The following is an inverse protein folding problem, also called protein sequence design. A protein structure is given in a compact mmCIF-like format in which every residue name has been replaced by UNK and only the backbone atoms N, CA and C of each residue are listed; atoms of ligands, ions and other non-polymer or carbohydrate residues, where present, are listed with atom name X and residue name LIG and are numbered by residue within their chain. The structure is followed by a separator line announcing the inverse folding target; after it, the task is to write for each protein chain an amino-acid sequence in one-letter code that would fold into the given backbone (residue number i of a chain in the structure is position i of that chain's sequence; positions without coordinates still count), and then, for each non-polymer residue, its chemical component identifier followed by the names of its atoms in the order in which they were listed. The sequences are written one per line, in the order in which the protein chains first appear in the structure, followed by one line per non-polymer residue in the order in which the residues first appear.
data_IF_837334714602
#
_entry.id   IF_837334714602
#
_cell.length_a   1.000
_cell.length_b   1.000
_cell.length_c   1.000
_cell.angle_alpha   90.00
_cell.angle_beta   90.00
_cell.angle_gamma   90.00
#
_symmetry.space_group_name_H-M   'P 1'
#
loop_
_entity.id
_entity.type
_entity.pdbx_description
1 polymer ?
#
# COMPACT_ATOMS: atom_id res chain seq x y z
N UNK A 1 -37.29 3.70 13.31
CA UNK A 1 -36.95 5.09 12.48
C UNK A 1 -35.75 4.55 12.76
N UNK A 2 -35.09 4.57 11.28
CA UNK A 2 -33.55 4.47 10.83
C UNK A 2 -33.10 5.14 10.80
N UNK A 3 -32.18 5.55 11.57
CA UNK A 3 -30.61 6.44 11.80
C UNK A 3 -29.65 6.23 10.91
N UNK A 4 -28.89 6.93 10.75
CA UNK A 4 -27.63 7.01 10.05
C UNK A 4 -26.36 8.42 10.60
N UNK A 5 -25.40 7.32 11.33
CA UNK A 5 -24.04 8.46 11.25
C UNK A 5 -23.67 9.27 10.20
N UNK A 6 -23.73 10.63 10.52
CA UNK A 6 -23.10 11.61 9.75
C UNK A 6 -21.77 11.49 9.29
N UNK A 7 -21.18 11.15 7.80
CA UNK A 7 -19.77 11.35 7.38
C UNK A 7 -19.23 9.23 7.92
N UNK A 8 -20.05 8.33 8.23
CA UNK A 8 -20.01 7.11 8.40
C UNK A 8 -18.66 6.73 8.03
N UNK A 9 -17.99 6.94 6.61
CA UNK A 9 -16.66 6.63 5.78
C UNK A 9 -15.41 7.07 6.62
N UNK A 10 -15.63 8.47 7.24
CA UNK A 10 -14.54 9.03 8.07
C UNK A 10 -13.99 7.61 9.33
N UNK A 11 -15.00 7.66 9.76
CA UNK A 11 -15.36 6.86 11.09
C UNK A 11 -14.83 5.25 10.92
N UNK A 12 -15.50 4.73 9.86
CA UNK A 12 -15.37 3.26 9.36
C UNK A 12 -14.89 3.22 7.70
N UNK A 13 -13.25 2.81 8.11
CA UNK A 13 -13.39 2.31 6.52
C UNK A 13 -12.83 0.80 6.89
N UNK A 14 -12.38 -0.14 7.80
CA UNK A 14 -12.72 -1.41 7.69
C UNK A 14 -13.53 -2.13 7.35
N UNK A 15 -14.73 -1.96 6.47
CA UNK A 15 -15.83 -2.31 6.32
C UNK A 15 -15.88 -4.65 6.60
N UNK A 16 -14.84 -5.00 6.34
CA UNK A 16 -14.94 -6.51 6.14
C UNK A 16 -13.81 -7.10 7.29
N UNK A 17 -13.89 -6.41 8.69
CA UNK A 17 -13.24 -7.18 9.65
C UNK A 17 -14.09 -7.17 10.65
N UNK A 18 -14.05 -8.75 11.26
CA UNK A 18 -14.25 -9.24 12.48
C UNK A 18 -13.35 -9.28 13.89
N UNK A 19 -13.74 -8.88 14.84
CA UNK A 19 -14.46 -7.59 15.75
C UNK A 19 -14.67 -6.71 14.36
N UNK A 20 -15.49 -5.56 14.32
CA UNK A 20 -15.69 -4.48 13.75
C UNK A 20 -14.87 -3.18 14.11
N UNK A 21 -13.91 -2.34 13.92
CA UNK A 21 -13.18 -0.98 14.67
C UNK A 21 -13.46 -0.02 13.93
N UNK A 22 -14.00 1.22 15.07
CA UNK A 22 -14.48 2.48 14.83
C UNK A 22 -13.71 2.71 14.84
N UNK A 23 -13.09 4.19 14.01
CA UNK A 23 -12.04 5.28 14.44
C UNK A 23 -12.35 6.25 15.15
N UNK A 24 -12.41 6.44 16.33
CA UNK A 24 -12.73 7.85 17.02
C UNK A 24 -11.52 9.02 16.61
N UNK A 25 -11.96 10.15 16.06
CA UNK A 25 -11.07 11.48 15.51
C UNK A 25 -11.33 11.88 16.54
N UNK A 26 -9.88 12.84 16.73
CA UNK A 26 -9.97 14.38 18.21
C UNK A 26 -10.61 14.94 17.39
N UNK A 27 -10.99 15.53 16.12
CA UNK A 27 -11.97 16.40 15.15
C UNK A 27 -13.22 16.17 15.83
N UNK A 28 -13.94 15.02 16.23
CA UNK A 28 -14.91 15.07 16.77
C UNK A 28 -15.18 15.38 18.62
N UNK A 29 -14.18 14.87 19.16
CA UNK A 29 -14.56 15.51 20.62
C UNK A 29 -13.80 16.91 20.83
N UNK A 30 -13.56 18.00 19.89
CA UNK A 30 -12.99 19.50 19.62
C UNK A 30 -14.62 20.27 18.34
N UNK A 31 -15.45 19.12 18.00
CA UNK A 31 -16.51 19.36 17.17
C UNK A 31 -17.97 19.83 18.27
N UNK A 32 -18.15 21.43 17.73
CA UNK A 32 -19.16 22.08 18.72
C UNK A 32 -20.47 20.97 18.89
N UNK A 33 -20.25 19.92 18.07
CA UNK A 33 -21.89 19.40 18.43
C UNK A 33 -21.17 18.07 19.50
N UNK A 34 -19.84 17.80 19.42
CA UNK A 34 -19.64 17.13 20.82
C UNK A 34 -19.52 17.82 22.29
N UNK A 35 -19.10 19.07 21.85
CA UNK A 35 -19.01 20.06 23.44
C UNK A 35 -19.99 20.67 24.06
N UNK A 36 -21.19 20.88 23.17
CA UNK A 36 -22.17 21.19 23.53
C UNK A 36 -23.45 19.64 24.09
N UNK A 37 -23.09 19.06 23.60
CA UNK A 37 -23.85 17.46 23.82
C UNK A 37 -23.83 17.42 26.01
N UNK A 38 -24.80 16.88 25.93
CA UNK A 38 -24.19 16.12 27.44
C UNK A 38 -24.02 14.81 27.45
N UNK A 39 -23.69 14.54 28.99
CA UNK A 39 -22.91 13.22 28.95
C UNK A 39 -23.19 12.21 28.25
N UNK A 40 -24.62 12.26 28.78
CA UNK A 40 -25.76 10.77 27.85
C UNK A 40 -25.64 10.90 26.81
N UNK A 41 -25.61 11.87 25.74
CA UNK A 41 -25.67 12.14 24.34
C UNK A 41 -24.23 11.87 23.91
N UNK A 42 -23.13 12.03 24.54
CA UNK A 42 -21.87 11.50 24.18
C UNK A 42 -21.74 10.12 24.29
N UNK A 43 -22.19 9.35 25.10
CA UNK A 43 -22.18 8.04 25.45
C UNK A 43 -22.54 7.61 24.48
N UNK A 44 -24.21 7.95 24.31
CA UNK A 44 -25.20 7.65 23.11
C UNK A 44 -24.85 7.69 21.75
N UNK A 45 -23.60 8.61 21.56
CA UNK A 45 -23.02 8.62 20.25
C UNK A 45 -22.33 7.41 20.23
N UNK A 46 -21.49 7.53 21.42
CA UNK A 46 -20.66 6.40 20.93
C UNK A 46 -20.84 4.54 20.81
N UNK A 47 -22.13 4.86 21.66
CA UNK A 47 -22.80 3.44 21.57
C UNK A 47 -23.79 3.19 19.95
N UNK A 48 -23.97 4.43 19.01
CA UNK A 48 -24.51 4.31 17.73
C UNK A 48 -23.47 3.87 16.87
N UNK A 49 -21.95 4.59 16.83
CA UNK A 49 -21.21 4.00 16.09
C UNK A 49 -20.71 2.85 16.40
N UNK A 50 -20.96 2.24 17.54
CA UNK A 50 -20.77 0.66 17.74
C UNK A 50 -21.54 -0.29 17.34
N UNK A 51 -22.83 0.03 17.74
CA UNK A 51 -24.15 -0.23 16.80
C UNK A 51 -23.97 -0.51 15.53
N UNK A 52 -24.05 0.98 14.88
CA UNK A 52 -23.80 0.94 13.18
C UNK A 52 -22.65 0.34 12.71
N UNK A 53 -21.58 -0.44 13.52
CA UNK A 53 -20.66 -0.95 12.89
C UNK A 53 -20.92 -2.47 12.81
N UNK A 54 -21.97 -2.95 12.88
CA UNK A 54 -22.14 -4.00 13.25
C UNK A 54 -23.56 -4.60 12.28
N UNK A 55 -23.54 -3.58 12.09
CA UNK A 55 -24.70 -3.69 11.22
C UNK A 55 -24.64 -4.05 9.40
N UNK A 56 -25.27 -4.98 8.90
CA UNK A 56 -25.04 -5.33 7.87
C UNK A 56 -25.22 -4.58 6.39
N UNK A 57 -26.01 -3.83 6.42
CA UNK A 57 -25.50 -2.75 5.28
C UNK A 57 -24.00 -1.70 5.41
N UNK A 58 -23.61 -2.39 6.05
CA UNK A 58 -21.94 -0.99 6.26
C UNK A 58 -21.94 0.42 5.74
N UNK A 59 -23.17 1.16 6.38
CA UNK A 59 -23.41 2.43 5.59
C UNK A 59 -23.49 3.10 6.69
N UNK A 60 -23.39 2.48 7.85
CA UNK A 60 -23.28 3.57 9.33
C UNK A 60 -25.07 4.06 9.53
N UNK A 61 -25.58 2.89 9.20
CA UNK A 61 -27.11 3.01 9.57
C UNK A 61 -27.56 1.60 10.58
N UNK A 62 -28.54 2.21 11.10
CA UNK A 62 -29.08 1.42 12.59
C UNK A 62 -30.21 1.96 12.95
N UNK A 63 -31.01 0.90 13.42
CA UNK A 63 -32.28 0.82 14.20
C UNK A 63 -32.54 1.51 15.46
N UNK A 64 -32.80 2.80 15.69
CA UNK A 64 -32.96 3.30 16.54
C UNK A 64 -33.62 3.09 17.99
N UNK A 65 -33.75 1.85 18.22
CA UNK A 65 -34.46 1.42 19.37
C UNK A 65 -34.17 1.84 20.70
N UNK A 66 -34.71 2.79 20.98
CA UNK A 66 -34.54 2.90 22.39
C UNK A 66 -34.30 2.41 23.77
N UNK A 67 -35.14 1.14 23.63
CA UNK A 67 -34.67 -0.05 24.78
C UNK A 67 -33.84 -0.50 24.34
N UNK A 68 -33.30 -1.02 23.13
CA UNK A 68 -31.89 -1.50 23.07
C UNK A 68 -30.34 -0.98 23.36
N UNK A 69 -30.96 0.49 23.03
CA UNK A 69 -29.65 1.14 23.24
C UNK A 69 -29.32 2.09 24.68
N UNK A 70 -30.98 1.53 25.49
CA UNK A 70 -30.80 1.96 27.07
C UNK A 70 -29.15 0.84 27.72
N UNK A 71 -29.56 -0.51 26.82
CA UNK A 71 -28.79 -1.71 27.58
C UNK A 71 -27.32 -1.26 27.04
N UNK A 72 -27.57 -1.08 25.62
CA UNK A 72 -26.11 -1.15 25.18
C UNK A 72 -25.07 -0.28 25.70
N UNK A 73 -26.25 0.77 25.99
CA UNK A 73 -25.12 2.22 26.30
C UNK A 73 -24.99 2.01 28.06
N UNK A 74 -25.35 1.29 28.87
CA UNK A 74 -25.97 1.35 30.32
C UNK A 74 -26.41 2.80 30.67
N UNK A 75 -27.43 3.37 30.02
CA UNK A 75 -28.17 4.32 29.97
C UNK A 75 -29.06 3.75 31.32
N UNK A 76 -28.97 4.52 32.37
CA UNK A 76 -30.30 5.01 33.09
C UNK A 76 -31.27 5.02 32.91
N UNK A 77 -31.39 6.09 32.16
CA UNK A 77 -33.06 6.31 31.65
C UNK A 77 -33.42 5.79 29.72
N UNK A 78 -34.32 6.07 29.20
CA UNK A 78 -34.98 5.74 28.09
C UNK A 78 -33.80 6.63 27.00
N UNK A 79 -33.00 6.34 26.50
CA UNK A 79 -32.37 7.83 25.52
C UNK A 79 -33.69 8.30 24.33
N UNK A 80 -33.04 9.40 24.53
CA UNK A 80 -33.45 10.34 23.49
C UNK A 80 -32.41 10.51 21.88
N UNK A 81 -32.81 10.41 21.42
CA UNK A 81 -31.89 10.46 19.83
C UNK A 81 -32.32 12.03 19.35
N UNK A 82 -33.31 12.68 19.68
CA UNK A 82 -33.46 14.20 18.97
C UNK A 82 -32.25 14.91 19.10
N UNK A 83 -31.67 15.30 20.19
CA UNK A 83 -30.22 15.95 20.51
C UNK A 83 -29.44 15.89 19.19
N UNK A 84 -28.92 14.93 19.23
CA UNK A 84 -28.40 14.13 18.22
C UNK A 84 -28.35 14.23 16.45
N UNK A 85 -30.15 13.83 16.18
CA UNK A 85 -30.50 14.59 15.34
C UNK A 85 -30.35 15.94 15.29
N UNK A 86 -30.43 16.87 16.24
CA UNK A 86 -30.36 18.06 15.89
C UNK A 86 -29.26 18.79 15.66
N UNK A 87 -28.35 18.17 16.28
CA UNK A 87 -27.13 18.38 16.35
C UNK A 87 -26.33 18.03 14.77
N UNK A 88 -26.88 17.52 14.23
CA UNK A 88 -26.50 16.81 12.70
C UNK A 88 -25.77 15.71 12.92
N UNK A 89 -25.59 15.54 14.09
CA UNK A 89 -24.30 14.02 14.25
C UNK A 89 -25.78 12.26 13.69
N UNK A 90 -26.57 12.45 13.54
CA UNK A 90 -27.64 11.35 13.30
C UNK A 90 -28.12 12.21 12.16
N UNK A 91 -28.62 11.49 10.80
CA UNK A 91 -29.63 11.73 9.96
C UNK A 91 -30.97 10.67 9.83
N UNK A 92 -32.00 11.20 9.67
CA UNK A 92 -33.35 10.34 9.58
C UNK A 92 -32.69 9.84 8.12
N UNK A 93 -33.07 8.58 8.10
CA UNK A 93 -32.87 8.43 6.70
C UNK A 93 -34.22 8.02 6.20
N UNK A 94 -35.03 8.65 5.45
CA UNK A 94 -36.55 8.36 4.91
C UNK A 94 -36.71 6.61 4.41
N UNK A 95 -37.63 6.65 5.42
CA UNK A 95 -38.32 5.26 5.18
C UNK A 95 -39.06 5.52 3.90
N UNK A 96 -39.21 4.82 3.19
CA UNK A 96 -39.77 4.67 1.82
C UNK A 96 -41.41 4.87 1.74
N UNK A 97 -41.98 5.23 3.20
CA UNK A 97 -43.75 5.16 3.35
C UNK A 97 -43.97 6.49 4.01
N UNK A 98 -42.98 7.52 4.14
CA UNK A 98 -43.68 8.49 4.62
C UNK A 98 -43.65 9.65 3.53
N UNK A 99 -44.56 9.47 2.56
CA UNK A 99 -45.10 10.36 1.54
C UNK A 99 -44.85 11.92 1.82
N UNK A 100 -44.05 12.70 0.90
CA UNK A 100 -45.22 14.11 0.03
C UNK A 100 -44.90 15.01 1.26
N UNK A 101 -43.98 16.52 0.86
CA UNK A 101 -44.82 17.78 1.15
C UNK A 101 -43.84 17.98 0.56
N UNK A 102 -43.66 19.61 -0.39
CA UNK A 102 -43.14 20.44 -1.12
C UNK A 102 -43.07 21.65 -0.34
N UNK A 103 -41.75 22.14 -0.81
CA UNK A 103 -41.37 23.29 -0.80
C UNK A 103 -39.89 23.88 -0.73
N UNK A 104 -39.34 23.53 -2.16
CA UNK A 104 -39.37 24.97 -2.73
C UNK A 104 -38.43 26.13 -1.86
N UNK A 105 -37.01 26.47 -1.89
CA UNK A 105 -35.95 27.39 -2.29
C UNK A 105 -34.68 26.86 -3.00
N UNK A 106 -34.25 27.75 -3.95
CA UNK A 106 -32.94 27.48 -4.54
C UNK A 106 -32.26 28.40 -4.12
N UNK A 107 -31.22 28.36 -3.95
CA UNK A 107 -30.32 28.72 -4.25
C UNK A 107 -29.05 28.32 -4.69
N UNK A 108 -28.67 28.24 -5.35
CA UNK A 108 -27.29 27.40 -6.02
C UNK A 108 -25.87 27.71 -5.65
N UNK A 109 -24.58 27.13 -5.37
CA UNK A 109 -23.77 27.39 -6.05
C UNK A 109 -23.09 25.48 -6.40
N UNK A 110 -22.41 25.46 -7.71
CA UNK A 110 -22.07 24.41 -8.17
C UNK A 110 -20.63 24.43 -8.05
N UNK A 111 -19.73 23.12 -7.44
CA UNK A 111 -18.55 22.70 -7.65
C UNK A 111 -18.28 21.06 -8.38
N UNK A 112 -18.19 20.81 -9.38
CA UNK A 112 -18.22 19.76 -9.75
C UNK A 112 -16.78 19.12 -9.41
N UNK A 113 -17.25 17.75 -9.00
CA UNK A 113 -16.28 16.48 -9.83
C UNK A 113 -17.30 15.06 -9.81
N UNK A 114 -17.45 15.06 -11.07
CA UNK A 114 -17.88 13.75 -11.29
C UNK A 114 -17.12 12.40 -11.41
N UNK A 115 -17.99 11.84 -10.49
CA UNK A 115 -17.51 10.30 -10.86
C UNK A 115 -19.18 9.84 -11.43
N UNK A 116 -18.88 9.19 -12.78
CA UNK A 116 -19.79 7.83 -12.98
C UNK A 116 -19.46 7.36 -14.36
N UNK A 117 -19.37 5.68 -14.66
CA UNK A 117 -19.82 5.63 -15.91
C UNK A 117 -19.20 3.82 -16.58
N UNK A 118 -19.21 2.98 -16.06
CA UNK A 118 -19.08 1.58 -16.42
C UNK A 118 -20.56 1.83 -17.16
N UNK A 119 -20.39 2.02 -18.92
CA UNK A 119 -21.06 1.25 -19.74
C UNK A 119 -20.82 0.62 -21.02
N UNK A 120 -21.05 -0.68 -20.94
CA UNK A 120 -20.92 -1.54 -22.07
C UNK A 120 -21.05 -0.91 -23.45
N UNK A 121 -19.93 -1.26 -24.63
CA UNK A 121 -20.71 -1.75 -25.93
C UNK A 121 -19.29 -2.10 -26.86
N UNK A 122 -18.77 -2.82 -27.52
CA UNK A 122 -17.94 -2.86 -28.43
C UNK A 122 -18.65 -3.02 -29.92
N UNK A 123 -17.87 -2.58 -30.61
CA UNK A 123 -17.35 -3.45 -31.83
C UNK A 123 -15.83 -3.00 -32.22
N UNK A 124 -15.58 -3.34 -33.91
CA UNK A 124 -14.73 -4.95 -33.87
C UNK A 124 -13.41 -4.68 -33.90
N UNK A 125 -12.93 -6.00 -34.62
CA UNK A 125 -11.03 -6.58 -34.44
C UNK A 125 -10.63 -6.65 -35.59
N UNK A 126 -9.49 -5.57 -35.93
CA UNK A 126 -8.53 -6.76 -36.62
C UNK A 126 -7.24 -5.48 -36.62
N UNK A 127 -5.36 -6.28 -36.55
CA UNK A 127 -5.29 -7.28 -36.69
C UNK A 127 -3.79 -7.90 -36.10
N UNK A 128 -4.15 -8.44 -35.34
CA UNK A 128 -2.27 -9.66 -35.04
C UNK A 128 -0.96 -8.97 -34.98
N UNK A 129 -0.32 -9.16 -33.91
CA UNK A 129 0.46 -9.60 -33.88
C UNK A 129 0.94 -10.69 -32.59
N UNK A 130 0.98 -11.66 -32.36
CA UNK A 130 1.11 -12.95 -31.18
C UNK A 130 1.82 -12.67 -30.06
N UNK A 131 0.99 -13.55 -28.87
CA UNK A 131 0.80 -14.14 -27.88
C UNK A 131 2.17 -14.01 -26.72
N UNK A 132 2.56 -14.69 -25.72
CA UNK A 132 1.50 -15.38 -24.98
C UNK A 132 0.58 -15.01 -24.03
N UNK A 133 -0.59 -16.32 -23.55
CA UNK A 133 -1.48 -15.89 -22.27
C UNK A 133 -0.48 -15.68 -21.30
N UNK A 134 -0.09 -14.43 -20.43
CA UNK A 134 0.48 -14.27 -19.40
C UNK A 134 -0.54 -14.30 -18.32
N UNK A 135 -0.71 -15.06 -17.48
CA UNK A 135 -1.49 -15.31 -16.33
C UNK A 135 -2.45 -14.34 -15.39
N UNK A 136 -3.50 -14.01 -15.26
CA UNK A 136 -3.81 -12.68 -14.74
C UNK A 136 -3.43 -12.17 -13.92
N UNK A 137 -3.25 -10.52 -13.45
CA UNK A 137 -2.42 -9.90 -12.94
C UNK A 137 -2.68 -10.95 -11.12
N UNK A 138 -4.02 -11.19 -10.62
CA UNK A 138 -4.48 -12.09 -10.04
C UNK A 138 -3.48 -13.55 -9.41
N UNK A 139 -3.51 -14.08 -10.78
CA UNK A 139 -2.45 -15.06 -10.49
C UNK A 139 -0.97 -14.87 -9.96
N UNK A 140 -0.43 -14.25 -11.01
CA UNK A 140 0.52 -13.36 -10.62
C UNK A 140 1.20 -12.93 -9.36
N UNK A 141 0.26 -12.17 -8.68
CA UNK A 141 0.15 -11.70 -6.93
C UNK A 141 0.16 -13.13 -6.25
N UNK A 142 -0.70 -13.98 -6.47
CA UNK A 142 -0.46 -15.61 -6.04
C UNK A 142 0.96 -15.91 -5.82
N UNK A 143 1.49 -16.26 -7.54
CA UNK A 143 2.57 -16.71 -7.46
C UNK A 143 3.80 -16.03 -6.88
N UNK A 144 3.83 -15.09 -6.78
CA UNK A 144 5.07 -14.22 -6.11
C UNK A 144 5.65 -14.94 -4.95
N UNK A 145 3.90 -14.23 -3.71
CA UNK A 145 4.43 -15.11 -2.83
C UNK A 145 4.34 -16.56 -2.79
N UNK A 146 3.90 -17.65 -3.33
CA UNK A 146 4.18 -18.91 -3.22
C UNK A 146 5.97 -19.41 -3.70
N UNK A 147 6.23 -18.49 -5.14
CA UNK A 147 7.52 -18.36 -5.29
C UNK A 147 8.45 -18.22 -4.50
N UNK A 148 8.17 -16.91 -3.63
CA UNK A 148 9.01 -16.66 -2.03
C UNK A 148 9.07 -17.66 -1.23
N UNK A 149 8.47 -18.87 -1.12
CA UNK A 149 7.85 -19.53 -0.10
C UNK A 149 7.22 -18.45 1.31
N UNK A 150 6.21 -17.81 0.76
CA UNK A 150 5.61 -16.80 1.82
C UNK A 150 4.19 -17.09 1.74
N UNK A 151 3.73 -16.86 2.96
CA UNK A 151 2.39 -17.33 3.01
C UNK A 151 1.89 -15.70 2.46
N UNK A 152 1.05 -16.28 1.33
CA UNK A 152 -0.30 -15.04 0.32
C UNK A 152 -1.35 -14.35 0.58
N UNK A 153 -1.62 -14.80 2.17
CA UNK A 153 -3.11 -14.65 3.13
C UNK A 153 -3.11 -13.29 3.33
N UNK A 154 -4.03 -12.48 2.31
CA UNK A 154 -4.20 -11.01 2.57
C UNK A 154 -3.32 -10.13 1.50
N UNK A 155 -2.57 -10.85 0.91
CA UNK A 155 -1.43 -9.73 0.33
C UNK A 155 -1.42 -9.78 -1.20
N UNK A 156 -2.61 -11.19 -2.04
CA UNK A 156 -2.77 -10.99 -3.13
C UNK A 156 -3.21 -9.61 -3.73
N UNK A 157 -3.97 -8.84 -3.47
CA UNK A 157 -5.31 -7.77 -3.68
C UNK A 157 -3.98 -6.37 -4.09
N UNK A 158 -3.37 -6.44 -2.81
CA UNK A 158 -2.08 -5.60 -2.57
C UNK A 158 -0.68 -5.81 -3.97
N UNK A 159 -0.55 -6.77 -3.88
CA UNK A 159 0.12 -7.29 -4.57
C UNK A 159 -0.15 -7.00 -6.55
N UNK A 160 -1.65 -7.81 -6.63
CA UNK A 160 -1.62 -7.05 -8.07
C UNK A 160 -1.99 -5.72 -8.02
N UNK A 161 -2.34 -4.67 -7.22
CA UNK A 161 -2.20 -3.25 -7.36
C UNK A 161 -0.71 -2.85 -7.78
N UNK A 162 0.52 -2.84 -6.96
CA UNK A 162 1.27 -2.79 -7.28
C UNK A 162 2.12 -2.98 -8.89
N UNK A 163 1.95 -4.61 -9.05
CA UNK A 163 2.06 -5.00 -10.22
C UNK A 163 1.61 -4.05 -11.09
N UNK A 164 0.28 -3.78 -11.34
CA UNK A 164 -0.17 -2.90 -12.21
C UNK A 164 -0.18 -1.45 -11.97
N UNK A 165 0.18 -0.74 -11.14
CA UNK A 165 0.72 0.29 -10.67
C UNK A 165 2.33 0.93 -11.20
N UNK A 166 3.17 -0.32 -11.14
CA UNK A 166 4.37 -0.13 -11.63
C UNK A 166 4.30 -0.48 -13.27
N UNK A 167 3.22 -1.56 -13.73
CA UNK A 167 3.34 -1.93 -15.25
C UNK A 167 3.07 -0.76 -16.05
N UNK A 168 1.76 0.40 -15.35
CA UNK A 168 1.30 1.47 -15.83
C UNK A 168 2.24 3.02 -15.85
N UNK A 169 2.89 2.72 -14.51
CA UNK A 169 4.36 3.53 -14.29
C UNK A 169 5.55 3.98 -15.43
N UNK A 170 5.92 2.73 -15.85
CA UNK A 170 6.88 2.61 -16.54
C UNK A 170 7.02 1.84 -17.96
N UNK A 171 5.71 1.87 -18.25
CA UNK A 171 5.21 1.16 -19.71
C UNK A 171 5.57 0.25 -20.44
N UNK A 172 5.40 -0.92 -19.44
CA UNK A 172 5.80 -2.39 -19.75
C UNK A 172 4.16 -3.00 -18.77
N UNK A 173 4.72 -4.44 -19.72
CA UNK A 173 3.90 -5.41 -19.17
C UNK A 173 3.47 -5.78 -17.48
N UNK A 174 2.69 -5.98 -17.11
CA UNK A 174 2.10 -6.99 -15.95
C UNK A 174 3.21 -7.99 -15.72
N UNK A 175 3.18 -8.78 -16.14
CA UNK A 175 4.27 -10.06 -16.34
C UNK A 175 5.50 -9.40 -16.43
N UNK A 176 6.15 -8.66 -16.75
CA UNK A 176 7.61 -7.72 -16.52
C UNK A 176 7.76 -7.02 -15.60
N UNK A 177 6.93 -6.43 -14.84
CA UNK A 177 7.14 -6.12 -13.46
C UNK A 177 6.80 -7.16 -12.41
N UNK A 178 6.29 -8.19 -12.90
CA UNK A 178 6.04 -9.22 -11.94
C UNK A 178 7.68 -10.10 -11.89
N UNK A 179 7.95 -10.21 -13.26
CA UNK A 179 9.56 -11.19 -12.96
C UNK A 179 10.73 -10.01 -12.88
N UNK A 180 10.20 -8.43 -12.75
CA UNK A 180 11.09 -8.06 -12.48
C UNK A 180 11.27 -7.63 -10.59
N UNK A 181 9.98 -7.80 -9.70
CA UNK A 181 9.61 -8.02 -8.38
C UNK A 181 10.39 -8.84 -8.46
N UNK A 182 9.95 -9.61 -8.69
CA UNK A 182 10.42 -11.31 -8.30
C UNK A 182 12.02 -11.50 -8.12
N UNK A 183 12.75 -10.95 -9.22
CA UNK A 183 14.13 -10.99 -9.12
C UNK A 183 14.54 -10.17 -8.22
N UNK A 184 14.52 -9.10 -7.65
CA UNK A 184 14.52 -8.42 -6.55
C UNK A 184 14.34 -9.40 -5.50
N UNK A 185 13.19 -9.47 -4.95
CA UNK A 185 12.96 -9.81 -3.86
C UNK A 185 13.64 -10.85 -3.54
N UNK A 186 13.86 -11.92 -4.66
CA UNK A 186 15.21 -13.20 -4.53
C UNK A 186 16.43 -12.85 -3.86
N UNK A 187 17.15 -11.75 -4.34
CA UNK A 187 18.25 -10.92 -3.94
C UNK A 187 18.37 -10.61 -3.00
N UNK A 188 17.57 -9.26 -2.50
CA UNK A 188 16.63 -8.93 -1.34
C UNK A 188 16.63 -10.42 -0.16
N UNK A 189 15.96 -11.11 0.12
CA UNK A 189 15.76 -12.61 0.84
C UNK A 189 17.11 -13.52 0.80
N UNK A 190 18.11 -13.45 -0.39
CA UNK A 190 19.00 -13.90 -0.35
C UNK A 190 20.20 -12.66 1.03
N UNK A 191 20.10 -11.67 0.53
CA UNK A 191 21.14 -10.54 1.49
C UNK A 191 20.66 -10.70 2.94
N UNK A 192 19.36 -11.70 3.61
CA UNK A 192 18.54 -11.80 4.74
C UNK A 192 17.75 -10.16 5.06
N UNK A 193 17.23 -9.71 3.84
CA UNK A 193 16.28 -8.78 3.99
C UNK A 193 15.03 -9.29 4.19
N UNK A 194 14.31 -8.56 4.98
CA UNK A 194 12.67 -8.64 4.81
C UNK A 194 11.44 -8.53 3.91
N UNK A 195 10.86 -9.47 3.07
CA UNK A 195 10.28 -9.58 1.97
C UNK A 195 9.00 -9.41 2.81
N UNK A 196 8.29 -8.47 3.23
CA UNK A 196 7.16 -8.41 3.92
C UNK A 196 6.28 -8.05 2.85
N UNK A 197 5.22 -7.31 3.47
CA UNK A 197 3.96 -6.66 3.12
C UNK A 197 4.22 -4.88 2.55
N UNK A 198 4.70 -4.72 3.38
CA UNK A 198 5.71 -3.63 2.96
C UNK A 198 6.69 -3.28 2.26
N UNK A 199 7.15 -4.36 1.66
CA UNK A 199 8.30 -4.29 0.05
C UNK A 199 7.59 -4.40 -1.34
N UNK A 200 6.30 -4.64 -0.96
CA UNK A 200 4.93 -4.87 -2.25
C UNK A 200 4.19 -3.15 -2.42
N UNK A 201 4.16 -2.43 -1.08
CA UNK A 201 3.13 -1.65 -0.75
C UNK A 201 3.82 -0.03 -0.98
N UNK A 202 5.25 0.39 -1.09
CA UNK A 202 5.82 0.76 -0.93
C UNK A 202 6.69 1.01 -2.18
N UNK A 203 6.93 0.07 -3.17
CA UNK A 203 7.73 -0.15 -4.34
C UNK A 203 9.25 -0.09 -4.20
N UNK A 204 9.49 -0.34 -2.77
CA UNK A 204 10.89 -0.27 -2.36
C UNK A 204 11.73 -1.41 -3.13
N UNK A 205 11.33 -2.50 -3.86
CA UNK A 205 12.09 -2.56 -4.89
C UNK A 205 12.88 -2.32 -5.98
N UNK A 206 11.94 -1.51 -6.46
CA UNK A 206 12.25 -0.26 -7.45
C UNK A 206 13.50 0.86 -7.40
N UNK A 207 13.10 1.60 -6.51
CA UNK A 207 13.94 2.21 -5.67
C UNK A 207 15.94 1.64 -5.60
N UNK A 208 15.82 0.16 -5.61
CA UNK A 208 16.94 -0.37 -5.02
C UNK A 208 17.81 -0.70 -6.61
N UNK A 209 16.77 -1.04 -7.36
CA UNK A 209 17.22 -1.47 -8.76
C UNK A 209 17.68 -0.17 -9.66
N UNK A 210 17.17 0.93 -8.94
CA UNK A 210 17.59 2.76 -9.75
C UNK A 210 18.44 3.10 -9.39
N UNK A 211 18.60 2.62 -8.00
CA UNK A 211 20.46 3.18 -7.38
C UNK A 211 21.85 2.50 -8.02
N UNK A 212 22.12 3.04 -8.85
CA UNK A 212 23.61 3.36 -10.01
C UNK A 212 24.43 2.56 -8.64
N UNK A 213 25.12 1.20 -8.60
CA UNK A 213 26.11 1.30 -8.08
C UNK A 213 26.83 2.31 -7.41
N UNK A 214 27.10 2.55 -6.04
CA UNK A 214 27.55 3.84 -5.94
C UNK A 214 29.00 3.46 -5.91
N UNK A 215 29.59 4.06 -6.91
CA UNK A 215 30.78 4.03 -6.99
C UNK A 215 31.71 4.36 -5.45
N UNK A 216 32.49 2.58 -5.37
CA UNK A 216 32.67 2.65 -3.88
C UNK A 216 34.18 4.08 -4.14
N UNK A 217 34.28 4.73 -3.37
CA UNK A 217 35.24 5.90 -2.97
C UNK A 217 36.27 5.27 -2.75
N UNK A 218 37.21 5.87 -4.08
CA UNK A 218 38.38 5.07 -4.88
C UNK A 218 38.81 6.11 -3.42
N UNK A 219 39.85 4.51 -2.54
CA UNK A 219 40.98 5.16 -1.71
C UNK A 219 41.98 6.02 -2.66
N UNK A 220 42.06 7.34 -1.98
CA UNK A 220 43.50 7.87 -2.67
C UNK A 220 44.93 6.86 -2.24
N UNK A 221 45.03 5.68 -1.13
CA UNK A 221 45.42 4.89 -1.63
C UNK A 221 45.59 3.96 -2.56
N UNK A 222 44.59 3.29 -2.88
CA UNK A 222 44.59 2.45 -4.14
C UNK A 222 44.69 2.72 -5.55
N UNK A 223 44.69 4.34 -5.57
CA UNK A 223 44.60 4.67 -6.53
C UNK A 223 46.29 4.95 -6.90
N UNK A 224 46.72 5.25 -6.20
CA UNK A 224 48.25 5.13 -6.23
C UNK A 224 49.08 3.94 -6.85
N UNK A 225 48.51 2.38 -6.40
CA UNK A 225 48.92 1.49 -6.95
C UNK A 225 48.56 1.17 -8.29
N UNK A 226 47.41 1.68 -8.89
CA UNK A 226 46.71 1.76 -10.20
C UNK A 226 47.36 2.32 -11.27
N UNK A 227 48.08 3.89 -11.01
CA UNK A 227 48.79 4.43 -11.91
C UNK A 227 50.06 3.98 -12.00
N UNK A 228 50.88 3.04 -11.50
CA UNK A 228 52.07 2.38 -11.40
C UNK A 228 52.08 0.93 -12.72
N UNK A 229 51.04 1.05 -12.71
CA UNK A 229 50.82 -0.50 -13.52
C UNK A 229 49.83 -0.06 -15.09
N UNK A 230 49.70 1.01 -15.34
CA UNK A 230 48.62 1.75 -16.16
C UNK A 230 49.73 2.06 -17.60
N UNK A 231 51.09 1.32 -17.50
CA UNK A 231 51.65 1.04 -19.39
C UNK A 231 51.62 -0.38 -19.42
N UNK A 232 51.24 -1.14 -19.81
CA UNK A 232 51.26 -1.89 -20.35
C UNK A 232 50.28 -2.92 -21.30
N UNK A 233 49.51 -2.32 -22.67
CA UNK A 233 48.77 -3.02 -22.90
C UNK A 233 49.26 -2.52 -24.26
N UNK A 234 49.84 -3.50 -24.97
CA UNK A 234 50.38 -3.31 -26.56
C UNK A 234 51.37 -5.11 -26.14
N UNK A 235 51.07 -6.53 -27.01
CA UNK A 235 51.55 -7.16 -27.84
C UNK A 235 52.85 -7.34 -27.67
N UNK A 236 52.95 -8.06 -26.79
CA UNK A 236 54.53 -9.12 -26.42
C UNK A 236 54.65 -10.37 -25.53
N UNK A 237 55.10 -11.35 -26.26
CA UNK A 237 55.20 -12.59 -25.71
C UNK A 237 55.58 -12.88 -24.69
N UNK A 238 54.94 -13.83 -23.78
CA UNK A 238 55.96 -14.78 -22.59
C UNK A 238 56.92 -15.14 -22.63
N UNK A 239 58.07 -13.89 -22.03
CA UNK A 239 59.65 -14.20 -21.96
C UNK A 239 60.01 -13.66 -20.64
N UNK A 240 59.12 -12.67 -19.65
CA UNK A 240 59.22 -11.95 -18.68
C UNK A 240 59.24 -12.92 -17.00
N UNK A 241 59.11 -14.70 -17.35
CA UNK A 241 59.25 -15.20 -16.27
C UNK A 241 60.65 -16.06 -16.42
N UNK A 242 61.78 -15.92 -17.50
CA UNK A 242 62.47 -16.39 -17.62
C UNK A 242 64.29 -16.36 -16.53
N UNK A 243 64.45 -17.26 -16.15
CA UNK A 243 65.93 -16.72 -14.88
C UNK A 243 66.39 -15.57 -15.46
N UNK A 244 66.52 -14.24 -14.92
CA UNK A 244 67.42 -13.30 -15.23
C UNK A 244 66.99 -12.42 -15.87
N UNK A 245 65.24 -12.36 -15.71
CA UNK A 245 64.47 -11.20 -16.48
C UNK A 245 64.34 -10.59 -15.12
N UNK A 246 63.75 -9.13 -15.51
CA UNK A 246 63.55 -8.15 -14.07
C UNK A 246 62.64 -8.21 -13.04
N UNK A 247 61.92 -9.21 -13.61
CA UNK A 247 60.60 -9.51 -12.59
C UNK A 247 60.74 -10.87 -11.75
N UNK A 248 62.10 -11.68 -11.96
CA UNK A 248 62.50 -13.00 -11.62
C UNK A 248 63.38 -12.38 -10.25
N UNK A 249 64.39 -11.68 -10.26
CA UNK A 249 65.16 -10.91 -9.44
C UNK A 249 63.87 -10.41 -7.93
N UNK A 250 62.97 -8.88 -8.73
CA UNK A 250 62.08 -8.78 -7.93
C UNK A 250 61.37 -10.42 -6.51
N UNK A 251 60.84 -11.02 -7.68
CA UNK A 251 59.96 -12.26 -7.50
C UNK A 251 60.84 -13.18 -6.38
N UNK A 252 62.65 -13.08 -6.52
CA UNK A 252 62.85 -13.90 -5.66
C UNK A 252 63.16 -13.45 -4.36
N UNK A 253 63.71 -11.71 -4.24
CA UNK A 253 63.76 -11.18 -3.29
C UNK A 253 62.48 -10.82 -2.25
N UNK A 254 61.15 -11.17 -3.26
CA UNK A 254 59.46 -10.95 -1.71
C UNK A 254 59.76 -12.04 -1.86
N UNK A 255 60.08 -13.37 -2.28
CA UNK A 255 60.24 -15.25 -1.97
C UNK A 255 61.07 -14.73 -0.38
N UNK A 256 62.36 -14.19 -0.66
CA UNK A 256 63.08 -14.22 0.52
C UNK A 256 62.99 -13.74 1.88
N UNK A 257 61.87 -12.23 1.49
CA UNK A 257 61.30 -11.47 2.59
C UNK A 257 60.08 -12.12 3.09
N UNK A 258 59.23 -13.13 2.84
CA UNK A 258 58.18 -13.66 3.10
C UNK A 258 58.53 -14.50 3.85
N UNK A 259 59.97 -15.55 3.70
CA UNK A 259 60.36 -16.66 4.30
C UNK A 259 59.62 -17.77 3.72
N UNK A 260 59.15 -17.86 2.87
CA UNK A 260 58.72 -18.75 1.94
C UNK A 260 59.77 -19.34 1.30
N UNK A 261 60.48 -20.49 1.46
CA UNK A 261 60.88 -21.63 0.67
C UNK A 261 60.26 -21.64 -0.23
#
# INVERSE_FOLDING_TARGET
MRLRIKNWKVYQHYTNRCPPWIKLHFSLLTSRDWITASDSERVLAIACMLVASRDGAGDGSFDADPTYFQRVAYLYSTPDFTPLVSSGFLEPIADASASKRMQANATTETEERREEGEAKTAPPVESKKSEPNDGTSVELGKNFWFELGLSSVGLVPMTEEALRADAKKHGITVKESYDLMLAQATKDKAKGEKVDRWYVQDAKWRGKMEEKPKARPVNPAETRELQYHGIYNRTAVDTDFLPGGPLYEYDQQRRARLGVK
#
